data_IF_583053503919
#
_entry.id   IF_583053503919
#
_cell.length_a   1.000
_cell.length_b   1.000
_cell.length_c   1.000
_cell.angle_alpha   90.00
_cell.angle_beta   90.00
_cell.angle_gamma   90.00
#
_symmetry.space_group_name_H-M   'P 1'
#
loop_
_entity.id
_entity.type
_entity.pdbx_description
1 polymer ?
#
# COMPACT_ATOMS: atom_id res chain seq x y z
N UNK A 1 41.33 -24.97 51.23
CA UNK A 1 40.18 -24.78 49.46
C UNK A 1 41.05 -23.99 48.43
N UNK A 2 41.72 -24.69 47.66
CA UNK A 2 41.46 -24.14 46.35
C UNK A 2 40.93 -24.39 45.57
N UNK A 3 40.17 -23.50 44.42
CA UNK A 3 40.79 -22.91 43.25
C UNK A 3 40.53 -22.76 42.10
N UNK A 4 40.38 -22.34 41.10
CA UNK A 4 40.32 -22.39 39.61
C UNK A 4 38.96 -22.38 38.64
N UNK A 5 38.39 -21.46 38.08
CA UNK A 5 39.19 -21.05 37.16
C UNK A 5 38.18 -19.86 36.21
N UNK A 6 39.04 -18.77 36.15
CA UNK A 6 38.52 -17.80 34.85
C UNK A 6 39.44 -18.08 33.78
N UNK A 7 38.90 -18.07 32.67
CA UNK A 7 39.81 -18.20 31.38
C UNK A 7 39.36 -17.33 30.63
N UNK A 8 40.26 -16.02 30.62
CA UNK A 8 40.29 -15.01 29.31
C UNK A 8 41.51 -15.87 28.31
N UNK A 9 41.39 -15.74 27.25
CA UNK A 9 42.19 -15.72 26.07
C UNK A 9 42.22 -14.98 24.94
N UNK A 10 43.47 -14.28 24.93
CA UNK A 10 43.68 -13.17 23.80
C UNK A 10 44.80 -13.76 22.97
N UNK A 11 45.21 -14.05 22.18
CA UNK A 11 46.57 -14.15 21.36
C UNK A 11 46.11 -14.00 19.56
N UNK A 12 46.41 -13.22 18.39
CA UNK A 12 47.57 -12.89 17.83
C UNK A 12 47.64 -13.28 16.90
N UNK A 13 47.62 -12.64 15.62
CA UNK A 13 48.49 -12.53 14.72
C UNK A 13 49.13 -13.33 13.67
N UNK A 14 49.08 -13.55 12.50
CA UNK A 14 49.85 -14.64 11.43
C UNK A 14 49.83 -13.82 10.18
N UNK A 15 50.71 -12.70 9.97
CA UNK A 15 50.96 -12.90 8.35
C UNK A 15 51.26 -13.80 7.53
N UNK A 16 50.73 -14.07 6.52
CA UNK A 16 51.61 -14.63 5.64
C UNK A 16 51.17 -13.97 4.26
N UNK A 17 52.56 -13.17 3.24
CA UNK A 17 52.47 -13.23 2.12
C UNK A 17 52.46 -14.49 1.02
N UNK A 18 51.36 -14.34 0.21
CA UNK A 18 52.00 -15.29 -1.49
C UNK A 18 51.16 -13.91 -2.19
N UNK A 19 52.24 -13.79 -3.34
CA UNK A 19 52.34 -13.65 -4.06
C UNK A 19 51.14 -13.89 -5.32
N UNK A 20 50.98 -12.70 -6.40
CA UNK A 20 50.36 -12.27 -7.52
C UNK A 20 50.97 -12.72 -8.58
N UNK A 21 50.50 -13.30 -9.37
CA UNK A 21 50.84 -13.34 -10.90
C UNK A 21 49.11 -13.66 -11.69
N UNK A 22 49.44 -13.19 -12.84
CA UNK A 22 48.23 -13.50 -13.64
C UNK A 22 48.02 -15.16 -15.03
N UNK A 23 46.06 -14.98 -14.87
CA UNK A 23 45.83 -15.31 -16.73
C UNK A 23 45.23 -14.77 -17.25
N UNK A 24 44.86 -13.71 -17.78
CA UNK A 24 44.42 -13.97 -19.22
C UNK A 24 43.51 -14.92 -19.56
N UNK A 25 42.27 -14.66 -19.82
CA UNK A 25 41.85 -15.32 -21.57
C UNK A 25 40.57 -15.57 -21.54
N UNK A 26 39.41 -14.24 -22.13
CA UNK A 26 38.22 -14.74 -22.70
C UNK A 26 37.79 -15.60 -22.60
N UNK A 27 36.62 -15.37 -21.52
CA UNK A 27 35.04 -16.02 -22.34
C UNK A 27 34.01 -15.42 -22.14
N UNK A 28 33.98 -13.79 -21.29
CA UNK A 28 33.22 -13.10 -21.30
C UNK A 28 32.75 -12.00 -22.48
N UNK A 29 32.39 -12.96 -23.35
CA UNK A 29 31.72 -11.83 -24.97
C UNK A 29 31.10 -13.07 -25.05
N UNK A 30 29.61 -13.63 -24.44
CA UNK A 30 28.40 -14.84 -25.58
C UNK A 30 28.05 -14.82 -24.34
N UNK A 31 27.57 -14.26 -23.26
CA UNK A 31 26.07 -14.24 -22.62
C UNK A 31 25.64 -13.24 -22.51
N UNK A 32 25.30 -12.14 -23.38
CA UNK A 32 24.36 -10.98 -23.11
C UNK A 32 23.44 -11.08 -24.48
N UNK A 33 23.15 -12.25 -25.18
CA UNK A 33 22.25 -12.03 -25.90
C UNK A 33 21.22 -13.33 -25.53
N UNK A 34 20.35 -13.27 -24.73
CA UNK A 34 19.26 -13.93 -24.45
C UNK A 34 18.98 -13.99 -22.69
N UNK A 35 17.69 -13.08 -22.31
CA UNK A 35 16.36 -13.31 -21.72
C UNK A 35 16.12 -11.62 -21.86
N UNK A 36 15.49 -11.44 -22.45
CA UNK A 36 14.54 -10.60 -22.40
C UNK A 36 12.93 -11.43 -22.85
N UNK A 37 12.88 -12.25 -21.52
CA UNK A 37 11.63 -12.93 -21.65
C UNK A 37 10.58 -12.04 -21.55
N UNK A 38 9.33 -12.32 -22.89
CA UNK A 38 8.27 -11.70 -22.91
C UNK A 38 7.30 -11.67 -21.16
N UNK A 39 6.92 -10.71 -20.79
CA UNK A 39 5.65 -10.88 -19.69
C UNK A 39 4.75 -11.77 -20.56
N UNK A 40 4.79 -12.88 -20.05
CA UNK A 40 3.59 -14.08 -20.73
C UNK A 40 2.47 -13.69 -20.66
N UNK A 41 1.91 -12.91 -21.45
CA UNK A 41 0.65 -12.77 -21.78
C UNK A 41 -0.12 -13.87 -22.12
N UNK A 42 0.09 -15.06 -22.28
CA UNK A 42 -0.37 -15.95 -22.50
C UNK A 42 -0.94 -16.91 -21.56
N UNK A 43 -0.57 -16.77 -20.29
CA UNK A 43 -0.45 -17.65 -19.35
C UNK A 43 -2.09 -17.18 -18.46
N UNK A 44 -2.68 -16.41 -18.85
CA UNK A 44 -4.22 -16.86 -18.34
C UNK A 44 -5.37 -17.17 -19.86
N UNK A 45 -4.77 -16.72 -20.69
CA UNK A 45 -5.30 -17.44 -21.84
C UNK A 45 -5.03 -19.21 -22.01
N UNK A 46 -3.64 -19.82 -21.52
CA UNK A 46 -3.33 -21.05 -21.40
C UNK A 46 -4.51 -22.20 -19.92
N UNK A 47 -4.42 -20.90 -19.22
CA UNK A 47 -5.24 -21.58 -17.56
C UNK A 47 -7.15 -21.67 -18.12
N UNK A 48 -7.42 -20.70 -18.77
CA UNK A 48 -8.62 -20.43 -19.18
C UNK A 48 -9.29 -21.74 -20.20
N UNK A 49 -8.26 -22.10 -21.44
CA UNK A 49 -8.60 -23.18 -22.45
C UNK A 49 -8.21 -24.31 -21.56
N UNK A 50 -7.29 -24.36 -20.79
CA UNK A 50 -7.05 -25.97 -19.65
C UNK A 50 -8.53 -25.95 -19.24
N UNK A 51 -9.30 -25.17 -18.49
CA UNK A 51 -10.38 -25.42 -17.60
C UNK A 51 -11.77 -25.23 -18.66
N UNK A 52 -11.93 -25.14 -19.92
CA UNK A 52 -12.71 -24.92 -20.75
C UNK A 52 -13.68 -26.69 -20.49
N UNK A 53 -12.69 -27.61 -20.60
CA UNK A 53 -13.76 -29.00 -20.23
C UNK A 53 -14.67 -29.10 -19.62
N UNK A 54 -14.60 -27.69 -18.47
CA UNK A 54 -16.14 -27.89 -17.57
C UNK A 54 -15.80 -28.44 -16.37
N UNK A 55 -15.04 -29.33 -15.79
CA UNK A 55 -14.58 -29.93 -14.80
C UNK A 55 -13.79 -29.24 -14.03
N UNK A 56 -13.82 -29.55 -12.67
CA UNK A 56 -13.36 -29.18 -11.55
C UNK A 56 -11.90 -29.58 -11.41
N UNK A 57 -10.99 -28.87 -11.66
CA UNK A 57 -9.18 -28.85 -11.41
C UNK A 57 -8.02 -29.04 -10.88
N UNK A 58 -8.06 -29.66 -9.62
CA UNK A 58 -6.90 -28.59 -8.97
C UNK A 58 -5.76 -28.24 -9.50
N UNK A 59 -5.23 -26.87 -8.43
CA UNK A 59 -4.07 -26.05 -9.08
C UNK A 59 -3.26 -26.65 -9.35
N UNK A 60 -2.46 -27.92 -9.08
CA UNK A 60 -1.24 -28.27 -9.27
C UNK A 60 -1.59 -29.13 -10.94
N UNK A 61 -2.84 -29.74 -10.97
CA UNK A 61 -2.62 -29.78 -12.45
C UNK A 61 -3.37 -29.09 -13.65
N UNK A 62 -3.63 -28.10 -13.52
CA UNK A 62 -3.49 -26.96 -13.80
C UNK A 62 -2.32 -26.33 -14.12
N UNK A 63 -1.14 -26.19 -13.11
CA UNK A 63 0.18 -26.18 -13.24
C UNK A 63 0.56 -26.48 -14.03
N UNK A 64 0.66 -28.40 -14.12
CA UNK A 64 1.24 -29.04 -15.29
C UNK A 64 0.71 -28.73 -16.46
N UNK A 65 -0.27 -28.94 -16.85
CA UNK A 65 -0.75 -28.42 -18.20
C UNK A 65 -0.33 -27.47 -18.55
N UNK A 66 -0.36 -26.55 -17.72
CA UNK A 66 -0.06 -24.69 -18.21
C UNK A 66 1.62 -25.01 -18.66
N UNK A 67 2.12 -25.04 -17.80
CA UNK A 67 3.08 -24.86 -17.22
C UNK A 67 4.75 -26.43 -17.88
N UNK A 68 4.26 -27.59 -18.00
CA UNK A 68 4.52 -28.35 -18.21
C UNK A 68 4.49 -29.49 -16.57
N UNK A 69 5.36 -30.85 -17.31
CA UNK A 69 5.31 -31.21 -15.76
C UNK A 69 6.36 -31.21 -14.82
N UNK A 70 6.86 -30.20 -14.89
CA UNK A 70 7.58 -29.58 -13.45
C UNK A 70 7.00 -28.42 -12.97
N UNK A 71 6.10 -28.22 -13.39
CA UNK A 71 4.82 -27.07 -13.20
C UNK A 71 4.47 -27.35 -11.66
N UNK A 72 4.49 -25.83 -11.18
CA UNK A 72 4.47 -26.18 -9.19
C UNK A 72 2.90 -25.35 -8.91
N UNK A 73 2.04 -25.59 -7.50
CA UNK A 73 1.18 -24.71 -7.64
C UNK A 73 1.47 -23.03 -7.64
N UNK A 74 2.65 -22.86 -7.31
CA UNK A 74 3.18 -21.18 -7.20
C UNK A 74 3.47 -20.96 -8.62
N UNK A 75 3.64 -21.31 -9.67
CA UNK A 75 3.39 -21.00 -11.02
C UNK A 75 1.99 -20.58 -11.42
N UNK A 76 1.29 -21.18 -11.32
CA UNK A 76 -0.35 -20.68 -11.73
C UNK A 76 -1.24 -19.86 -10.31
N UNK A 77 -0.67 -19.96 -9.27
CA UNK A 77 -1.75 -19.75 -8.11
C UNK A 77 -2.12 -18.11 -8.11
N UNK A 78 -1.38 -16.94 -8.79
CA UNK A 78 -1.53 -15.46 -8.96
C UNK A 78 -2.39 -15.11 -9.77
N UNK A 79 -2.38 -16.24 -11.03
CA UNK A 79 -2.91 -15.89 -11.97
C UNK A 79 -4.40 -16.53 -12.18
N UNK A 80 -4.74 -17.87 -11.18
CA UNK A 80 -6.16 -18.50 -10.80
C UNK A 80 -7.07 -17.43 -9.85
N UNK A 81 -5.99 -16.80 -8.48
CA UNK A 81 -6.86 -16.25 -7.84
C UNK A 81 -6.97 -14.46 -8.78
N UNK A 82 -6.39 -14.10 -9.61
CA UNK A 82 -6.91 -12.99 -10.71
C UNK A 82 -8.06 -13.24 -11.56
N UNK A 83 -8.08 -14.08 -12.27
CA UNK A 83 -9.27 -14.81 -12.98
C UNK A 83 -9.93 -15.01 -12.23
N UNK A 84 -10.33 -15.50 -11.11
CA UNK A 84 -11.30 -15.82 -10.04
C UNK A 84 -11.93 -14.86 -9.34
N UNK A 85 -11.24 -13.32 -9.04
CA UNK A 85 -11.45 -12.28 -8.32
C UNK A 85 -12.72 -11.22 -10.29
N UNK A 86 -11.82 -11.77 -11.46
CA UNK A 86 -12.32 -11.05 -12.37
C UNK A 86 -13.78 -12.00 -13.10
N UNK A 87 -14.69 -13.02 -12.06
CA UNK A 87 -15.55 -13.78 -12.35
C UNK A 87 -15.21 -14.60 -13.36
N UNK A 88 -14.07 -15.06 -13.96
CA UNK A 88 -13.68 -16.02 -14.71
C UNK A 88 -13.76 -17.15 -14.40
N UNK A 89 -13.14 -17.14 -13.33
CA UNK A 89 -13.32 -18.87 -12.26
C UNK A 89 -13.76 -19.13 -10.90
N UNK A 90 -14.78 -19.91 -10.65
CA UNK A 90 -14.99 -20.47 -9.14
C UNK A 90 -13.87 -20.97 -9.04
N UNK A 91 -13.93 -21.31 -7.78
CA UNK A 91 -12.98 -21.89 -6.68
C UNK A 91 -13.76 -22.42 -5.29
N UNK A 92 -13.66 -23.81 -5.34
CA UNK A 92 -13.88 -24.66 -4.23
C UNK A 92 -12.61 -25.51 -3.47
N UNK A 93 -13.09 -25.17 -2.07
CA UNK A 93 -11.71 -26.52 -1.43
C UNK A 93 -12.11 -27.94 -1.97
N UNK A 94 -11.00 -28.88 -1.91
CA UNK A 94 -10.95 -29.88 -1.98
C UNK A 94 -11.92 -30.91 -1.26
N UNK A 95 -12.51 -32.12 -1.46
CA UNK A 95 -13.31 -32.64 -0.67
C UNK A 95 -12.06 -33.44 0.25
N UNK A 96 -12.55 -33.30 1.50
CA UNK A 96 -11.33 -34.48 2.59
C UNK A 96 -10.46 -33.23 2.26
N UNK A 97 -9.93 -32.27 1.62
CA UNK A 97 -8.67 -31.71 2.24
C UNK A 97 -8.83 -29.70 1.91
N UNK A 98 -9.05 -28.99 3.24
CA UNK A 98 -9.39 -28.28 2.60
C UNK A 98 -8.36 -27.19 2.90
N UNK A 99 -7.03 -27.62 2.45
CA UNK A 99 -5.95 -26.80 1.72
C UNK A 99 -5.32 -27.08 0.58
N UNK A 100 -6.30 -27.97 -0.13
CA UNK A 100 -6.18 -27.82 -1.70
C UNK A 100 -7.68 -27.38 -2.27
N UNK A 101 -7.59 -26.48 -3.09
CA UNK A 101 -8.19 -25.78 -4.02
C UNK A 101 -8.53 -26.45 -5.62
N UNK A 102 -9.39 -26.94 -5.77
CA UNK A 102 -10.53 -27.02 -7.50
C UNK A 102 -10.72 -25.45 -7.89
N UNK A 103 -10.54 -25.44 -8.97
CA UNK A 103 -10.89 -24.26 -9.89
C UNK A 103 -12.04 -25.00 -11.13
N UNK A 104 -12.65 -24.03 -11.77
CA UNK A 104 -13.69 -24.23 -12.71
C UNK A 104 -14.10 -23.10 -13.69
N UNK A 105 -14.48 -22.74 -14.79
CA UNK A 105 -14.51 -21.50 -15.45
C UNK A 105 -15.89 -21.79 -14.81
N UNK A 106 -16.29 -20.06 -14.32
CA UNK A 106 -17.59 -19.56 -14.23
C UNK A 106 -18.64 -20.18 -14.95
N UNK A 107 -20.21 -20.17 -14.94
CA UNK A 107 -20.80 -20.54 -15.75
C UNK A 107 -21.21 -19.03 -16.33
N UNK A 108 -21.24 -18.97 -17.66
CA UNK A 108 -21.34 -17.70 -17.98
C UNK A 108 -23.33 -17.09 -17.57
N UNK A 109 -22.91 -16.25 -16.88
CA UNK A 109 -24.79 -15.56 -16.39
C UNK A 109 -24.98 -14.63 -17.49
N UNK A 110 -26.42 -14.96 -17.99
CA UNK A 110 -26.68 -13.88 -19.53
C UNK A 110 -26.95 -12.82 -19.10
N UNK A 111 -26.03 -12.00 -19.57
CA UNK A 111 -25.97 -10.22 -19.15
C UNK A 111 -27.53 -9.67 -19.17
N UNK A 112 -28.41 -9.62 -18.47
CA UNK A 112 -29.94 -9.00 -18.87
C UNK A 112 -29.18 -7.58 -18.72
N UNK A 113 -29.44 -6.73 -20.03
CA UNK A 113 -29.57 -5.50 -20.60
C UNK A 113 -29.91 -4.78 -19.45
N UNK A 114 -29.76 -4.37 -18.68
CA UNK A 114 -30.26 -3.28 -18.13
C UNK A 114 -29.98 -2.00 -18.33
N UNK A 115 -31.25 -1.40 -19.79
CA UNK A 115 -31.04 -0.50 -20.05
C UNK A 115 -31.79 0.94 -19.08
N UNK A 116 -31.06 1.76 -18.91
CA UNK A 116 -31.01 3.14 -18.09
C UNK A 116 -29.84 3.77 -17.58
N UNK A 117 -29.31 4.23 -18.98
CA UNK A 117 -27.83 5.21 -19.09
C UNK A 117 -29.36 6.66 -18.08
N UNK A 118 -29.62 6.62 -17.00
CA UNK A 118 -29.41 8.11 -16.50
C UNK A 118 -28.13 8.28 -15.27
N UNK A 119 -27.47 9.16 -15.55
CA UNK A 119 -26.34 10.49 -15.64
C UNK A 119 -26.34 10.05 -13.62
N UNK A 120 -25.32 9.05 -13.33
CA UNK A 120 -24.94 8.96 -11.99
C UNK A 120 -23.71 9.81 -11.72
N UNK A 121 -23.93 10.99 -10.93
CA UNK A 121 -22.57 11.08 -10.13
C UNK A 121 -21.32 10.23 -9.88
N UNK A 122 -20.60 9.64 -10.98
CA UNK A 122 -19.49 8.73 -10.47
C UNK A 122 -18.66 9.24 -9.77
N UNK A 123 -18.15 8.68 -8.87
CA UNK A 123 -16.52 8.73 -7.65
C UNK A 123 -16.14 9.08 -8.76
N UNK A 124 -15.55 10.21 -9.39
CA UNK A 124 -14.55 11.10 -9.96
C UNK A 124 -14.08 11.64 -9.00
N UNK A 125 -13.39 11.00 -8.44
CA UNK A 125 -12.02 12.35 -7.63
C UNK A 125 -11.46 13.22 -8.28
N UNK A 126 -12.13 14.44 -7.93
CA UNK A 126 -11.90 15.37 -8.79
C UNK A 126 -10.17 15.53 -9.23
N UNK A 127 -9.91 15.86 -10.42
CA UNK A 127 -8.19 15.96 -10.78
C UNK A 127 -7.46 16.78 -9.93
N UNK A 128 -6.51 16.25 -9.64
CA UNK A 128 -5.68 17.22 -8.53
C UNK A 128 -5.01 18.40 -9.41
N UNK A 129 -5.61 19.26 -9.75
CA UNK A 129 -5.35 20.41 -10.56
C UNK A 129 -4.01 21.64 -10.08
N UNK A 130 -3.39 21.11 -9.21
CA UNK A 130 -2.37 21.37 -8.41
C UNK A 130 -0.97 20.94 -8.00
N UNK A 131 -0.80 19.82 -9.03
CA UNK A 131 0.69 19.13 -9.08
C UNK A 131 1.47 20.30 -8.28
N UNK A 132 2.68 19.94 -7.52
CA UNK A 132 3.31 21.18 -7.15
C UNK A 132 4.54 21.15 -8.09
N UNK A 133 4.93 22.28 -8.89
CA UNK A 133 5.87 22.78 -8.97
C UNK A 133 7.75 21.96 -8.73
N UNK A 134 8.23 21.92 -10.10
CA UNK A 134 9.71 21.56 -8.99
C UNK A 134 10.11 22.15 -8.30
N UNK A 135 10.12 23.41 -8.98
CA UNK A 135 10.55 25.05 -9.07
C UNK A 135 10.15 25.26 -7.43
N UNK A 136 9.07 25.05 -7.49
CA UNK A 136 8.09 25.35 -6.00
C UNK A 136 8.88 24.36 -4.91
N UNK A 137 9.28 22.95 -5.26
CA UNK A 137 9.84 22.47 -4.07
C UNK A 137 11.10 22.58 -4.17
N UNK A 138 12.22 23.16 -5.23
CA UNK A 138 13.67 23.45 -4.80
C UNK A 138 13.87 24.52 -4.10
N UNK A 139 13.20 25.53 -4.32
CA UNK A 139 13.07 26.53 -3.43
C UNK A 139 12.50 26.96 -2.23
N UNK A 140 11.57 25.77 -1.79
CA UNK A 140 10.93 25.44 0.09
C UNK A 140 12.21 24.19 0.64
N UNK A 141 13.28 24.16 -0.33
CA UNK A 141 14.17 23.17 0.31
C UNK A 141 15.35 24.88 0.95
N UNK A 142 15.07 25.74 0.13
CA UNK A 142 15.91 26.54 0.84
C UNK A 142 15.98 27.23 2.03
N UNK A 143 14.57 26.79 2.52
CA UNK A 143 13.79 27.97 4.11
C UNK A 143 12.64 26.99 4.37
N UNK A 144 12.75 27.19 5.84
CA UNK A 144 12.07 25.59 6.31
C UNK A 144 10.58 26.53 6.39
N UNK A 145 10.15 27.34 6.59
CA UNK A 145 9.23 28.40 6.62
C UNK A 145 8.49 28.14 5.37
N UNK A 146 8.87 28.22 4.49
CA UNK A 146 8.41 28.66 2.80
C UNK A 146 8.34 26.58 2.65
N UNK A 147 9.01 25.35 2.66
CA UNK A 147 8.45 24.34 3.28
C UNK A 147 7.21 23.62 3.99
N UNK A 148 6.79 24.58 5.07
CA UNK A 148 6.01 24.32 6.47
C UNK A 148 4.22 24.89 5.21
N UNK A 149 4.81 26.17 4.59
CA UNK A 149 3.85 26.87 4.11
C UNK A 149 3.70 25.97 2.64
N UNK A 150 4.21 25.25 1.74
CA UNK A 150 3.93 24.49 0.69
C UNK A 150 3.12 22.96 1.18
N UNK A 151 3.84 22.76 3.07
CA UNK A 151 3.00 21.61 3.09
C UNK A 151 1.44 21.93 3.94
N UNK A 152 1.23 23.41 4.14
CA UNK A 152 -0.28 23.89 4.50
C UNK A 152 -0.98 23.71 3.51
N UNK A 153 -0.32 24.47 2.56
CA UNK A 153 -1.41 24.20 1.10
C UNK A 153 -1.52 23.05 0.78
N UNK A 154 -1.06 21.93 0.82
CA UNK A 154 -1.60 20.52 0.79
C UNK A 154 -2.73 20.17 1.48
N UNK A 155 -3.05 20.58 3.38
CA UNK A 155 -4.30 20.32 4.00
C UNK A 155 -4.93 20.31 3.31
N UNK A 156 -6.31 19.37 3.45
CA UNK A 156 -7.65 19.36 3.06
C UNK A 156 -8.23 20.51 3.73
N UNK A 157 -9.02 21.32 3.04
CA UNK A 157 -9.98 22.67 3.56
C UNK A 157 -10.51 21.94 4.51
N UNK A 158 -10.62 23.04 5.95
CA UNK A 158 -12.13 22.69 6.60
C UNK A 158 -13.67 22.52 6.32
N UNK A 159 -14.38 21.67 6.64
CA UNK A 159 -15.06 21.38 6.33
C UNK A 159 -16.10 22.73 6.40
N UNK A 160 -17.28 22.80 5.94
CA UNK A 160 -18.27 23.62 6.43
C UNK A 160 -18.89 22.94 7.93
N UNK A 161 -19.92 23.44 8.69
CA UNK A 161 -20.97 23.26 9.59
C UNK A 161 -21.87 22.17 9.01
N UNK A 162 -22.51 22.61 8.29
CA UNK A 162 -23.32 21.99 7.31
C UNK A 162 -22.72 20.72 6.94
N UNK A 163 -21.68 20.79 6.59
CA UNK A 163 -21.17 19.37 6.00
C UNK A 163 -20.36 18.41 7.04
N UNK A 164 -20.15 18.99 7.68
CA UNK A 164 -20.26 18.25 9.16
C UNK A 164 -20.78 17.78 9.67
N UNK A 165 -22.45 18.56 10.11
CA UNK A 165 -23.11 17.55 10.61
C UNK A 165 -23.65 16.92 9.52
N UNK A 166 -23.72 16.74 8.10
CA UNK A 166 -24.16 16.04 7.39
C UNK A 166 -23.06 14.29 7.48
N UNK A 167 -22.07 14.09 7.44
CA UNK A 167 -20.96 13.39 8.19
C UNK A 167 -21.92 12.86 9.35
N UNK A 168 -21.65 13.75 10.34
CA UNK A 168 -21.94 13.06 11.66
C UNK A 168 -23.58 12.62 11.59
N UNK A 169 -24.47 12.86 10.64
CA UNK A 169 -25.39 11.97 10.54
C UNK A 169 -25.85 10.81 9.57
N UNK A 170 -24.80 10.68 8.88
CA UNK A 170 -24.49 9.56 8.14
C UNK A 170 -23.47 8.62 8.93
N UNK A 171 -22.85 8.80 9.75
CA UNK A 171 -21.85 8.29 10.89
C UNK A 171 -22.35 7.41 11.82
N UNK A 172 -24.10 8.38 12.54
CA UNK A 172 -24.89 7.89 13.32
C UNK A 172 -25.74 6.95 12.77
N UNK A 173 -25.84 6.61 11.28
CA UNK A 173 -26.77 6.02 10.66
C UNK A 173 -25.84 4.38 10.45
N UNK A 174 -24.96 4.67 10.16
CA UNK A 174 -23.85 3.81 10.16
C UNK A 174 -23.96 2.65 11.17
N UNK A 175 -23.57 3.80 12.46
CA UNK A 175 -23.69 3.12 13.97
C UNK A 175 -24.89 2.41 14.68
N UNK A 176 -25.95 2.51 14.15
CA UNK A 176 -27.35 2.39 14.71
C UNK A 176 -27.43 1.37 13.54
N UNK A 177 -27.17 1.31 12.57
CA UNK A 177 -27.66 -0.22 11.53
C UNK A 177 -26.13 -1.17 11.93
N UNK A 178 -25.41 -1.34 12.12
CA UNK A 178 -24.25 -2.02 12.60
C UNK A 178 -24.67 -2.60 13.90
N UNK A 179 -24.90 -1.68 14.79
CA UNK A 179 -25.43 -2.36 16.08
C UNK A 179 -26.65 -3.13 16.33
N UNK A 180 -28.07 -2.62 15.00
CA UNK A 180 -28.95 -3.66 14.88
C UNK A 180 -28.55 -5.09 14.34
N UNK A 181 -27.50 -4.77 13.19
CA UNK A 181 -27.08 -5.74 12.17
C UNK A 181 -25.97 -7.11 12.93
N UNK A 182 -25.15 -6.50 14.03
CA UNK A 182 -24.29 -7.49 13.89
C UNK A 182 -24.14 -7.90 15.85
N UNK A 183 -24.63 -6.84 16.30
CA UNK A 183 -24.51 -6.96 18.07
C UNK A 183 -26.17 -7.63 18.66
N UNK A 184 -27.16 -7.12 17.81
CA UNK A 184 -28.38 -6.80 18.33
C UNK A 184 -28.86 -5.99 19.41
N UNK A 185 -27.55 -4.80 19.38
CA UNK A 185 -27.27 -4.15 21.10
C UNK A 185 -27.16 -2.67 20.71
N UNK A 186 -27.63 -1.65 21.27
CA UNK A 186 -27.53 -0.56 20.68
C UNK A 186 -26.17 -0.06 21.38
N UNK A 187 -24.97 1.02 21.40
CA UNK A 187 -23.68 1.24 21.52
C UNK A 187 -22.70 0.58 21.89
N UNK A 188 -22.79 -0.51 20.57
CA UNK A 188 -21.40 -1.89 20.38
C UNK A 188 -20.75 -0.79 19.42
N UNK A 189 -21.18 -0.56 18.14
CA UNK A 189 -20.74 -0.28 17.29
C UNK A 189 -19.57 1.35 17.41
N UNK A 190 -18.70 1.52 16.70
CA UNK A 190 -17.58 2.04 17.51
C UNK A 190 -16.94 2.85 15.81
N UNK A 191 -17.05 4.13 15.33
CA UNK A 191 -16.11 4.67 14.16
C UNK A 191 -15.03 5.02 14.56
N UNK A 192 -14.01 4.42 14.62
CA UNK A 192 -12.35 5.09 14.43
C UNK A 192 -12.01 5.71 13.27
N UNK A 193 -11.28 6.72 13.17
CA UNK A 193 -10.74 7.41 12.01
C UNK A 193 -9.71 6.52 11.82
N UNK A 194 -8.93 5.77 10.84
CA UNK A 194 -7.91 5.54 10.19
C UNK A 194 -7.12 6.02 9.71
N UNK A 195 -5.95 5.78 9.18
CA UNK A 195 -5.90 6.29 7.70
C UNK A 195 -4.99 7.71 7.46
N UNK A 196 -4.48 7.72 6.45
CA UNK A 196 -4.36 9.34 6.17
C UNK A 196 -4.52 10.28 7.24
N UNK A 197 -5.41 10.63 7.35
CA UNK A 197 -6.37 11.98 8.37
C UNK A 197 -6.08 11.37 9.40
N UNK A 198 -6.49 10.18 10.26
CA UNK A 198 -6.13 9.91 11.57
C UNK A 198 -4.70 10.27 11.66
N UNK A 199 -3.52 10.24 11.03
CA UNK A 199 -1.73 10.80 11.22
C UNK A 199 -1.75 12.14 10.82
N UNK A 200 -2.89 12.84 10.06
CA UNK A 200 -2.69 14.18 9.95
C UNK A 200 -2.19 14.25 8.42
N UNK A 201 -1.65 13.19 7.65
CA UNK A 201 -1.10 12.82 6.73
C UNK A 201 -1.79 13.00 5.15
N UNK A 202 -2.58 13.37 5.45
CA UNK A 202 -3.82 13.19 4.16
C UNK A 202 -3.54 14.99 3.71
N UNK A 203 -4.03 15.20 2.42
CA UNK A 203 -3.80 15.78 1.63
C UNK A 203 -5.13 16.45 0.63
N UNK A 204 -5.45 17.34 0.17
CA UNK A 204 -6.63 17.76 -1.00
C UNK A 204 -6.84 16.73 -1.80
N UNK A 205 -8.15 15.94 -1.80
CA UNK A 205 -8.92 15.17 -2.57
C UNK A 205 -8.19 13.94 -1.99
N UNK A 206 -7.58 13.83 -0.92
CA UNK A 206 -7.86 12.18 0.05
C UNK A 206 -9.45 11.94 0.49
N UNK A 207 -9.50 10.96 0.45
CA UNK A 207 -10.71 10.06 1.33
C UNK A 207 -11.04 10.35 2.87
N UNK A 208 -11.64 10.17 3.41
CA UNK A 208 -11.67 9.63 5.30
C UNK A 208 -11.66 8.68 5.38
N UNK A 209 -10.94 8.25 5.70
CA UNK A 209 -11.37 6.39 6.33
C UNK A 209 -11.42 6.60 7.74
N UNK A 210 -12.63 5.79 7.78
CA UNK A 210 -13.09 4.99 9.24
C UNK A 210 -13.41 3.34 9.73
N UNK A 211 -12.39 3.21 10.57
CA UNK A 211 -12.65 1.38 11.11
C UNK A 211 -13.88 1.81 11.61
N UNK A 212 -14.99 0.44 11.21
CA UNK A 212 -15.73 0.22 11.83
C UNK A 212 -15.68 -0.98 12.85
N UNK A 213 -15.64 -1.04 13.89
CA UNK A 213 -15.41 -1.47 15.40
C UNK A 213 -16.67 -1.74 15.98
N UNK A 214 -16.55 -3.56 15.94
CA UNK A 214 -18.01 -3.98 16.41
C UNK A 214 -17.59 -5.06 18.43
N UNK A 215 -16.66 -3.93 18.78
CA UNK A 215 -16.42 -5.27 20.33
C UNK A 215 -15.83 -6.45 20.22
N UNK A 216 -16.48 -7.21 20.70
CA UNK A 216 -15.97 -9.06 20.42
C UNK A 216 -16.72 -9.31 19.45
N UNK A 217 -18.02 -8.97 18.19
CA UNK A 217 -18.22 -9.23 17.53
C UNK A 217 -18.11 -9.23 16.16
N UNK A 218 -17.31 -10.44 15.49
CA UNK A 218 -16.89 -10.53 13.95
C UNK A 218 -17.39 -9.81 12.63
N UNK A 219 -17.10 -9.28 12.32
CA UNK A 219 -17.80 -9.32 10.79
C UNK A 219 -17.49 -10.39 9.81
N UNK A 220 -18.02 -10.99 9.06
CA UNK A 220 -18.08 -11.62 8.02
C UNK A 220 -18.52 -11.18 6.85
N UNK A 221 -17.72 -11.70 5.97
CA UNK A 221 -17.83 -11.12 4.27
C UNK A 221 -19.34 -11.06 3.76
N UNK A 222 -20.35 -12.08 4.16
CA UNK A 222 -21.07 -11.92 3.81
C UNK A 222 -22.49 -11.41 4.89
N UNK A 223 -22.29 -10.99 5.98
CA UNK A 223 -22.75 -9.68 7.00
C UNK A 223 -22.95 -8.39 6.39
N UNK A 224 -21.36 -8.05 5.83
CA UNK A 224 -21.14 -7.04 5.59
C UNK A 224 -21.42 -6.74 4.06
N UNK A 225 -21.89 -7.36 3.06
CA UNK A 225 -22.54 -7.32 2.12
C UNK A 225 -24.03 -6.78 2.24
N UNK A 226 -24.66 -7.70 2.81
CA UNK A 226 -25.97 -7.17 3.73
C UNK A 226 -25.88 -5.68 4.56
N UNK A 227 -25.24 -5.86 5.02
CA UNK A 227 -24.91 -4.56 6.16
C UNK A 227 -25.20 -3.10 4.70
N UNK A 228 -24.11 -3.39 3.83
CA UNK A 228 -23.88 -2.35 3.01
C UNK A 228 -25.25 -1.83 2.20
N UNK A 229 -26.26 -3.29 1.50
CA UNK A 229 -27.56 -3.08 0.72
C UNK A 229 -28.38 -1.83 1.64
N UNK A 230 -28.20 -2.56 2.77
CA UNK A 230 -29.14 -1.95 3.97
C UNK A 230 -28.79 -0.47 4.70
N UNK A 231 -27.21 -0.63 3.88
CA UNK A 231 -26.96 1.07 4.51
C UNK A 231 -27.23 2.00 3.14
N UNK A 232 -27.00 1.89 2.01
CA UNK A 232 -27.95 2.31 0.72
C UNK A 232 -28.95 2.51 0.84
N UNK A 233 -29.75 1.38 1.17
CA UNK A 233 -31.44 1.42 1.37
C UNK A 233 -31.98 2.82 2.46
N UNK A 234 -31.46 2.93 3.71
CA UNK A 234 -31.13 3.44 4.85
C UNK A 234 -31.12 5.13 4.91
N UNK A 235 -29.80 5.26 3.72
CA UNK A 235 -29.33 6.57 3.98
C UNK A 235 -30.31 6.94 2.47
N UNK A 236 -30.50 6.67 1.28
CA UNK A 236 -31.52 6.59 0.50
C UNK A 236 -30.77 7.17 -0.96
N UNK A 237 -31.67 7.90 -1.62
CA UNK A 237 -30.94 8.36 -3.03
C UNK A 237 -30.07 9.29 -2.90
N UNK A 238 -29.88 10.21 -1.75
CA UNK A 238 -29.57 11.54 -1.64
C UNK A 238 -27.67 11.54 -1.60
N UNK A 239 -27.75 10.02 -0.87
CA UNK A 239 -26.45 9.61 -0.90
C UNK A 239 -25.47 8.40 -1.57
N UNK A 240 -24.83 8.34 -2.36
CA UNK A 240 -23.93 7.08 -2.76
C UNK A 240 -23.31 6.05 -1.73
N UNK A 241 -23.66 4.83 -2.19
CA UNK A 241 -23.04 3.95 -1.41
C UNK A 241 -22.73 2.96 -2.15
N UNK A 242 -20.92 2.55 -2.50
CA UNK A 242 -20.30 1.92 -3.08
C UNK A 242 -19.56 0.94 -2.57
N UNK A 243 -19.77 -0.63 -2.27
CA UNK A 243 -19.36 -1.66 -2.36
C UNK A 243 -18.18 -1.94 -2.90
N UNK A 244 -16.60 -2.01 -2.63
CA UNK A 244 -15.12 -1.95 -2.71
C UNK A 244 -15.05 -3.34 -2.22
N UNK A 245 -14.16 -3.95 -2.66
CA UNK A 245 -13.48 -4.97 -2.30
C UNK A 245 -13.46 -5.28 -0.43
N UNK A 246 -13.20 -4.16 0.07
CA UNK A 246 -12.73 -4.41 1.49
C UNK A 246 -13.48 -3.48 2.53
N UNK A 247 -14.47 -2.64 1.80
CA UNK A 247 -14.77 -1.57 2.60
C UNK A 247 -16.04 -0.63 1.75
N UNK A 248 -16.95 -0.15 2.58
CA UNK A 248 -17.94 0.19 1.48
C UNK A 248 -17.30 2.63 1.41
N UNK A 249 -17.77 2.89 0.41
CA UNK A 249 -17.55 4.31 0.16
C UNK A 249 -18.62 4.97 0.12
N UNK A 250 -19.15 5.87 0.86
CA UNK A 250 -20.25 6.96 0.86
C UNK A 250 -19.64 8.25 0.35
N UNK A 251 -20.30 8.81 -0.57
CA UNK A 251 -19.80 10.47 -1.02
C UNK A 251 -20.79 11.00 -0.38
N UNK A 252 -20.59 11.47 0.61
CA UNK A 252 -21.20 12.95 1.47
C UNK A 252 -20.95 14.26 0.49
N UNK A 253 -22.15 14.75 0.08
CA UNK A 253 -21.48 16.19 -0.83
C UNK A 253 -20.29 15.50 -2.08
N UNK A 254 -19.02 16.09 -1.72
CA UNK A 254 -17.90 16.33 -2.27
C UNK A 254 -16.10 15.64 -1.19
N UNK A 255 -17.27 14.66 -0.55
CA UNK A 255 -16.03 14.22 0.09
C UNK A 255 -16.32 12.51 0.50
N UNK A 256 -15.69 11.53 0.19
CA UNK A 256 -15.62 10.25 0.17
C UNK A 256 -15.30 9.93 1.69
N UNK A 257 -16.53 8.95 2.26
CA UNK A 257 -16.17 8.28 3.30
C UNK A 257 -15.98 6.90 2.91
N UNK A 258 -14.76 6.26 3.54
CA UNK A 258 -13.92 5.24 3.40
C UNK A 258 -14.64 4.15 4.55
N UNK A 259 -15.27 3.34 4.31
CA UNK A 259 -15.93 2.41 5.86
C UNK A 259 -15.22 1.33 5.58
N UNK A 260 -14.14 0.88 6.78
CA UNK A 260 -13.48 -0.79 6.69
C UNK A 260 -14.02 -1.52 8.00
N UNK A 261 -14.69 -2.59 7.38
CA UNK A 261 -14.60 -3.45 8.64
C UNK A 261 -13.52 -4.04 9.38
N UNK A 262 -13.24 -4.13 10.83
CA UNK A 262 -12.74 -3.75 11.89
C UNK A 262 -13.52 -5.14 12.56
N UNK A 263 -12.25 -5.90 13.48
CA UNK A 263 -12.08 -7.04 13.91
C UNK A 263 -12.91 -8.14 12.79
N UNK A 264 -12.64 -7.97 11.70
CA UNK A 264 -12.92 -9.47 10.84
C UNK A 264 -11.64 -9.85 10.58
N UNK A 265 -11.86 -10.38 9.51
CA UNK A 265 -10.34 -11.06 8.46
C UNK A 265 -9.51 -10.63 7.96
N UNK A 266 -10.03 -9.12 7.66
CA UNK A 266 -9.49 -7.94 7.01
C UNK A 266 -8.09 -7.35 8.31
N UNK A 267 -8.57 -7.28 9.66
CA UNK A 267 -7.82 -6.99 10.45
C UNK A 267 -6.21 -8.35 10.71
N UNK A 268 -6.21 -9.47 10.44
CA UNK A 268 -5.45 -10.65 10.25
C UNK A 268 -4.13 -10.35 9.01
N UNK A 269 -4.81 -9.34 7.74
CA UNK A 269 -4.20 -9.20 6.60
C UNK A 269 -2.70 -8.46 7.06
N UNK A 270 -1.36 -8.45 5.97
CA UNK A 270 -0.06 -8.67 6.51
C UNK A 270 -0.55 -6.84 5.80
N UNK A 271 0.35 -6.26 6.59
CA UNK A 271 0.53 -4.57 6.11
C UNK A 271 0.91 -4.30 4.80
N UNK A 272 0.51 -3.97 4.01
CA UNK A 272 1.49 -2.84 2.83
C UNK A 272 3.24 -2.52 3.26
N UNK A 273 4.02 -3.11 2.81
CA UNK A 273 5.20 -2.70 2.89
C UNK A 273 5.94 -2.43 4.38
N UNK A 274 5.16 -3.46 5.35
CA UNK A 274 5.67 -3.98 6.35
C UNK A 274 7.24 -3.71 6.93
N UNK A 275 8.04 -4.05 5.72
CA UNK A 275 9.57 -3.79 6.43
C UNK A 275 9.74 -2.48 6.54
N UNK A 276 8.83 -1.68 5.39
CA UNK A 276 9.35 -0.09 5.88
C UNK A 276 9.19 -0.18 7.41
N UNK A 277 8.62 -0.37 8.32
CA UNK A 277 8.62 -0.60 9.57
C UNK A 277 9.42 -1.00 10.36
N UNK A 278 10.45 -1.61 10.10
CA UNK A 278 11.52 -2.75 10.47
C UNK A 278 11.32 -3.82 11.07
N UNK A 279 10.28 -4.51 10.80
CA UNK A 279 9.67 -5.78 10.96
C UNK A 279 10.14 -6.69 9.74
N UNK A 280 10.61 -8.07 9.86
CA UNK A 280 10.62 -8.88 9.30
C UNK A 280 9.19 -9.13 8.15
N UNK A 281 9.37 -9.47 6.42
CA UNK A 281 8.48 -9.48 5.89
C UNK A 281 7.96 -10.70 5.92
N UNK A 282 7.05 -11.02 7.09
CA UNK A 282 6.72 -12.31 7.46
C UNK A 282 5.31 -12.16 8.08
N UNK A 283 4.57 -11.01 7.66
CA UNK A 283 3.32 -11.14 8.57
C UNK A 283 3.38 -9.95 9.98
N UNK A 284 3.94 -10.38 10.56
CA UNK A 284 4.24 -10.12 12.04
C UNK A 284 3.12 -8.34 12.65
N UNK A 285 3.43 -7.75 11.54
CA UNK A 285 2.94 -6.50 11.49
C UNK A 285 1.19 -6.59 11.07
N UNK A 286 0.03 -6.15 12.34
CA UNK A 286 -1.10 -6.24 11.92
C UNK A 286 -1.25 -4.37 11.30
N UNK A 287 -2.04 -4.38 10.95
CA UNK A 287 -2.80 -3.12 10.82
C UNK A 287 -2.69 -2.43 11.61
N UNK A 288 -3.66 -2.45 12.86
CA UNK A 288 -3.67 -2.12 13.95
C UNK A 288 -2.00 -1.93 14.69
N UNK A 289 -1.73 -2.43 14.53
CA UNK A 289 0.49 -2.42 15.05
C UNK A 289 0.40 -0.89 14.12
N UNK A 290 0.57 -0.73 13.13
CA UNK A 290 1.04 -0.05 11.83
C UNK A 290 0.64 1.27 12.04
N UNK A 291 -0.89 1.34 12.08
CA UNK A 291 -1.37 2.83 12.54
C UNK A 291 -1.18 3.22 13.76
N UNK A 292 -1.20 2.13 15.09
CA UNK A 292 -0.41 2.93 16.61
C UNK A 292 0.94 3.44 15.86
N UNK A 293 2.13 2.70 15.20
CA UNK A 293 3.05 3.33 15.34
C UNK A 293 3.15 4.78 14.13
N UNK A 294 2.29 4.43 13.02
CA UNK A 294 2.25 6.11 12.62
C UNK A 294 1.70 7.06 12.74
N UNK A 295 0.86 6.94 14.32
CA UNK A 295 -0.37 8.29 14.35
C UNK A 295 1.29 8.05 16.16
N UNK A 296 1.59 7.42 16.66
CA UNK A 296 2.54 7.98 17.74
C UNK A 296 3.40 8.76 17.08
N UNK A 297 4.42 8.49 16.05
CA UNK A 297 5.37 9.29 15.01
C UNK A 297 4.85 10.83 14.53
N UNK A 298 3.99 10.69 13.95
CA UNK A 298 3.26 11.90 13.64
C UNK A 298 2.55 13.08 14.17
N UNK A 299 1.93 12.34 15.19
CA UNK A 299 1.61 13.20 16.06
C UNK A 299 2.76 14.25 17.19
N UNK A 300 3.41 13.38 16.93
CA UNK A 300 5.10 13.54 18.53
C UNK A 300 5.56 14.57 16.89
N UNK A 301 5.95 14.45 15.79
CA UNK A 301 7.06 15.17 14.70
C UNK A 301 5.75 15.26 13.79
N UNK A 302 5.73 17.27 13.59
CA UNK A 302 5.40 17.88 12.99
C UNK A 302 5.97 17.95 10.74
N UNK A 303 7.05 18.18 10.93
CA UNK A 303 7.73 17.92 10.07
C UNK A 303 8.14 16.47 9.31
N UNK A 304 7.57 15.80 10.11
CA UNK A 304 7.44 14.32 9.17
C UNK A 304 6.37 14.49 9.13
N UNK A 305 4.98 14.90 9.13
CA UNK A 305 3.65 14.45 8.46
C UNK A 305 3.87 15.78 7.17
N UNK A 306 4.43 17.23 7.18
CA UNK A 306 5.07 17.82 6.22
C UNK A 306 5.65 16.85 4.96
N UNK A 307 6.43 16.73 5.67
CA UNK A 307 7.22 15.83 4.42
C UNK A 307 6.42 14.28 3.88
N UNK A 308 5.67 14.05 4.43
CA UNK A 308 4.81 12.98 3.58
C UNK A 308 3.48 13.72 2.76
N UNK A 309 2.65 14.98 3.25
CA UNK A 309 2.18 15.56 2.57
C UNK A 309 2.81 16.23 1.30
N UNK A 310 4.07 16.67 1.34
CA UNK A 310 4.90 17.54 -0.15
C UNK A 310 4.96 16.15 -0.71
N UNK A 311 5.51 14.81 -0.48
CA UNK A 311 5.56 13.78 -1.35
C UNK A 311 4.54 13.06 -1.62
N UNK A 312 3.30 12.69 -1.05
CA UNK A 312 2.02 12.72 -1.85
C UNK A 312 1.75 13.80 -2.88
N UNK A 313 1.09 15.23 -2.75
CA UNK A 313 1.27 15.95 -3.37
C UNK A 313 2.28 16.09 -4.78
N UNK A 314 3.79 15.61 -5.24
CA UNK A 314 3.91 15.23 -5.89
C UNK A 314 4.31 14.43 -6.55
N UNK A 315 4.48 13.01 -6.01
CA UNK A 315 4.84 11.80 -6.36
C UNK A 315 3.75 10.97 -6.81
N UNK A 316 2.18 11.29 -5.78
CA UNK A 316 1.33 10.23 -6.28
C UNK A 316 0.58 10.60 -7.77
N UNK A 317 0.64 11.82 -8.30
CA UNK A 317 -0.04 11.98 -9.33
C UNK A 317 1.07 11.43 -10.57
N UNK A 318 2.26 10.91 -10.37
CA UNK A 318 3.27 10.67 -11.26
C UNK A 318 3.40 9.26 -11.21
N UNK A 319 2.90 8.30 -10.22
CA UNK A 319 2.57 6.73 -9.80
C UNK A 319 1.49 6.41 -10.41
N UNK A 320 0.02 7.46 -9.96
CA UNK A 320 -1.42 7.00 -10.76
C UNK A 320 -1.25 6.72 -12.22
N UNK A 321 -0.22 7.59 -13.22
CA UNK A 321 -0.16 7.26 -13.97
C UNK A 321 0.12 5.92 -14.74
N UNK A 322 1.02 5.42 -14.24
CA UNK A 322 1.51 4.43 -14.54
C UNK A 322 1.19 3.18 -13.96
N UNK A 323 0.45 2.97 -12.84
CA UNK A 323 -0.16 1.63 -12.05
C UNK A 323 -1.18 2.47 -11.02
N UNK A 324 -2.12 1.98 -10.76
CA UNK A 324 -3.50 2.72 -10.15
C UNK A 324 -3.67 1.35 -8.80
N UNK A 325 -3.20 0.88 -8.75
CA UNK A 325 -3.46 -0.39 -8.01
C UNK A 325 -2.15 -0.47 -6.60
N UNK A 326 -1.36 -0.02 -6.68
CA UNK A 326 -0.77 -0.02 -5.61
C UNK A 326 -0.68 1.26 -4.74
N UNK A 327 -0.58 1.23 -3.60
CA UNK A 327 -1.30 2.07 -2.39
C UNK A 327 0.01 2.73 -2.59
N UNK A 328 0.09 3.89 -3.18
CA UNK A 328 1.16 4.88 -3.17
C UNK A 328 1.20 6.01 -2.25
N UNK A 329 0.49 6.38 -1.70
CA UNK A 329 -0.18 7.28 -0.47
C UNK A 329 0.83 6.46 0.63
N UNK A 330 0.24 5.23 0.73
CA UNK A 330 0.98 4.45 2.14
C UNK A 330 2.66 4.08 1.81
N UNK A 331 2.77 3.98 0.74
CA UNK A 331 4.13 3.58 0.80
C UNK A 331 5.01 4.85 1.05
N UNK A 332 4.86 6.18 0.21
CA UNK A 332 5.17 7.40 1.11
C UNK A 332 5.19 7.63 2.41
N UNK A 333 4.29 7.18 2.71
CA UNK A 333 4.08 7.31 4.61
C UNK A 333 4.92 6.49 5.03
N UNK A 334 5.24 4.90 4.87
CA UNK A 334 5.94 4.46 5.25
C UNK A 334 7.36 4.68 4.94
N UNK A 335 7.93 5.03 3.73
CA UNK A 335 8.97 5.75 3.61
C UNK A 335 9.62 6.47 4.51
N UNK A 336 8.86 7.79 4.69
CA UNK A 336 9.37 8.90 5.22
C UNK A 336 8.95 8.33 6.61
N UNK A 337 8.02 7.66 7.65
CA UNK A 337 8.29 6.88 9.05
C UNK A 337 9.56 6.15 9.41
N UNK A 338 10.27 5.45 8.16
CA UNK A 338 11.09 4.59 8.41
C UNK A 338 12.77 5.73 8.45
N UNK A 339 12.31 6.86 7.52
CA UNK A 339 13.37 8.21 7.45
C UNK A 339 13.15 8.94 9.22
N UNK A 340 12.34 8.83 10.04
CA UNK A 340 11.94 10.13 11.02
C UNK A 340 12.02 9.21 11.97
N UNK A 341 11.54 7.99 11.76
CA UNK A 341 12.65 6.53 12.89
C UNK A 341 14.18 6.54 13.16
N UNK A 342 14.61 6.88 12.14
CA UNK A 342 16.01 6.64 12.42
C UNK A 342 16.79 8.09 12.04
N UNK A 343 15.88 9.01 11.61
CA UNK A 343 16.50 10.34 12.07
C UNK A 343 16.35 10.70 13.92
N UNK A 344 15.46 10.36 14.16
CA UNK A 344 15.18 10.45 15.94
C UNK A 344 15.80 9.49 16.65
N UNK A 345 16.30 8.25 16.00
CA UNK A 345 17.63 7.35 16.54
C UNK A 345 18.66 8.09 16.84
N UNK A 346 19.26 8.72 15.68
CA UNK A 346 20.24 9.69 15.59
C UNK A 346 20.99 10.82 16.36
N UNK A 347 19.96 11.55 16.40
CA UNK A 347 20.03 13.08 16.86
C UNK A 347 18.41 13.20 17.60
N UNK A 348 17.75 12.88 18.61
CA UNK A 348 16.33 13.44 18.68
C UNK A 348 16.24 14.58 18.87
N UNK A 349 16.95 15.97 19.42
CA UNK A 349 16.96 16.87 19.74
C UNK A 349 16.79 18.10 18.42
N UNK A 350 17.92 17.38 17.28
CA UNK A 350 17.55 17.82 16.23
C UNK A 350 16.27 18.03 15.64
N UNK A 351 15.69 16.73 15.60
CA UNK A 351 14.45 16.43 14.99
C UNK A 351 13.26 16.86 15.63
N UNK A 352 13.49 17.18 17.10
CA UNK A 352 12.20 17.98 17.86
C UNK A 352 12.34 19.35 17.31
N UNK A 353 13.47 19.67 16.75
CA UNK A 353 13.68 21.43 16.81
C UNK A 353 13.15 21.50 15.53
N UNK A 354 13.14 20.49 14.36
CA UNK A 354 12.76 20.74 12.73
C UNK A 354 11.55 20.68 12.79
N UNK A 355 10.70 21.75 13.53
CA UNK A 355 9.74 21.44 13.00
C UNK A 355 9.04 21.19 11.31
N UNK A 356 9.76 21.36 10.44
CA UNK A 356 9.28 21.99 9.17
C UNK A 356 9.37 20.38 8.34
N UNK A 357 9.83 19.70 8.19
CA UNK A 357 10.83 18.42 7.43
C UNK A 357 11.33 18.38 6.54
N UNK A 358 12.15 19.45 6.33
CA UNK A 358 13.03 19.97 4.64
C UNK A 358 14.27 18.82 5.11
N UNK A 359 15.19 18.34 6.05
CA UNK A 359 15.72 17.61 5.93
C UNK A 359 15.27 16.30 5.44
N UNK A 360 14.05 15.58 6.16
CA UNK A 360 13.33 14.12 5.96
C UNK A 360 13.23 14.33 4.41
N UNK A 361 12.34 15.44 4.25
CA UNK A 361 12.32 15.55 2.53
C UNK A 361 13.44 15.29 1.62
N UNK A 362 15.02 16.21 1.75
CA UNK A 362 15.86 16.23 1.14
C UNK A 362 16.90 14.65 1.21
N UNK A 363 16.65 13.65 2.57
CA UNK A 363 16.51 12.28 2.69
C UNK A 363 16.08 11.63 1.24
N UNK A 364 14.20 11.68 1.66
CA UNK A 364 13.94 11.23 0.98
C UNK A 364 14.08 10.99 -0.74
N UNK A 365 14.23 12.91 -0.96
CA UNK A 365 14.77 13.17 -2.27
C UNK A 365 16.30 12.26 -3.19
N UNK A 366 17.15 12.18 -1.93
CA UNK A 366 18.39 11.73 -1.89
C UNK A 366 18.01 10.05 -2.13
N UNK A 367 17.27 9.73 -1.77
CA UNK A 367 16.80 7.77 -1.75
C UNK A 367 16.41 7.52 -3.05
N UNK A 368 15.16 8.94 -3.23
CA UNK A 368 14.65 8.01 -4.66
C UNK A 368 15.46 8.42 -5.98
N UNK A 369 16.13 9.76 -6.13
CA UNK A 369 17.01 10.07 -6.80
C UNK A 369 18.03 9.06 -7.25
N UNK A 370 18.32 8.15 -6.22
CA UNK A 370 19.84 6.93 -6.26
C UNK A 370 18.94 6.14 -6.77
N UNK A 371 17.40 5.54 -7.22
CA UNK A 371 17.57 4.41 -7.97
C UNK A 371 17.85 4.38 -9.42
N UNK A 372 18.33 3.16 -9.86
CA UNK A 372 18.67 1.98 -9.21
C UNK A 372 20.02 1.73 -8.08
N UNK A 373 20.03 2.60 -7.89
CA UNK A 373 21.94 2.46 -8.05
C UNK A 373 22.16 2.52 -6.24
N UNK A 374 21.06 2.14 -5.19
CA UNK A 374 21.42 1.78 -3.62
C UNK A 374 21.44 0.75 -3.18
N UNK A 375 22.49 0.74 -1.76
CA UNK A 375 22.52 -0.77 -1.26
C UNK A 375 21.09 -1.19 -0.72
N UNK A 376 21.14 -2.70 -0.24
CA UNK A 376 20.00 -3.62 0.33
C UNK A 376 19.26 -3.06 1.05
N UNK A 377 19.36 -1.94 1.70
CA UNK A 377 18.73 -1.32 3.08
C UNK A 377 18.28 -0.51 2.11
N UNK A 378 18.21 0.31 1.35
CA UNK A 378 17.49 1.45 0.51
C UNK A 378 15.91 1.31 0.80
N UNK A 379 15.07 2.63 0.88
CA UNK A 379 13.65 2.25 1.11
C UNK A 379 12.94 1.79 -0.05
N UNK A 380 13.47 2.25 -1.54
CA UNK A 380 12.92 1.77 -2.32
C UNK A 380 13.00 0.36 -2.44
N UNK A 381 14.56 0.03 -2.42
CA UNK A 381 14.58 -1.85 -2.81
C UNK A 381 13.83 -2.57 -1.31
N UNK A 382 13.39 -1.51 -0.26
CA UNK A 382 12.71 -2.70 0.59
C UNK A 382 11.57 -2.83 -0.10
N UNK A 383 10.20 -1.64 -0.27
CA UNK A 383 9.25 -1.69 -1.57
C UNK A 383 9.61 -2.82 -2.47
N UNK A 384 10.14 -2.46 -3.27
CA UNK A 384 10.77 -3.47 -4.61
C UNK A 384 10.55 -5.08 -4.15
N UNK A 385 11.24 -4.96 -3.25
CA UNK A 385 11.45 -6.71 -2.12
C UNK A 385 9.95 -7.30 -1.82
N UNK A 386 9.43 -6.26 -0.90
CA UNK A 386 7.92 -6.75 -0.64
C UNK A 386 6.56 -7.18 -1.44
N UNK A 387 7.32 -6.17 -2.97
CA UNK A 387 6.41 -6.03 -3.99
C UNK A 387 6.46 -6.88 -5.34
N UNK A 388 7.39 -7.29 -5.38
CA UNK A 388 7.71 -8.77 -6.27
C UNK A 388 6.98 -9.85 -5.59
N UNK A 389 7.41 -10.23 -4.06
CA UNK A 389 7.05 -11.31 -3.36
C UNK A 389 5.41 -11.35 -4.22
N UNK A 390 4.52 -10.09 -4.50
CA UNK A 390 3.49 -9.98 -4.57
C UNK A 390 2.87 -9.66 -6.29
N UNK A 391 3.73 -9.89 -7.48
CA UNK A 391 3.51 -10.13 -8.59
C UNK A 391 4.02 -8.71 -9.10
N UNK A 392 3.87 -7.25 -8.09
CA UNK A 392 4.39 -5.90 -8.90
C UNK A 392 5.37 -5.25 -8.55
N UNK A 393 4.97 -4.62 -10.33
CA UNK A 393 6.20 -4.57 -10.95
C UNK A 393 6.67 -2.62 -10.54
N UNK A 394 7.59 -2.12 -9.17
CA UNK A 394 7.34 -0.66 -9.20
C UNK A 394 8.51 -0.29 -9.59
N UNK A 395 9.31 -0.96 -10.82
CA UNK A 395 10.49 -0.14 -11.33
C UNK A 395 9.61 0.78 -12.40
N UNK A 396 8.80 1.24 -13.24
CA UNK A 396 8.64 2.27 -13.76
C UNK A 396 8.32 3.09 -12.96
N UNK A 397 7.59 3.34 -11.89
CA UNK A 397 7.20 4.18 -11.01
C UNK A 397 8.31 4.68 -10.41
N UNK A 398 9.36 4.29 -9.44
CA UNK A 398 10.52 4.67 -9.00
C UNK A 398 11.65 5.35 -10.01
N UNK A 399 12.03 4.51 -11.29
CA UNK A 399 12.51 5.03 -12.41
C UNK A 399 11.57 6.76 -12.30
N UNK A 400 10.45 6.95 -12.24
CA UNK A 400 9.63 8.03 -13.41
C UNK A 400 9.86 8.91 -11.98
N UNK A 401 9.74 8.76 -10.57
CA UNK A 401 10.17 9.81 -9.61
C UNK A 401 11.86 9.50 -9.10
N UNK A 402 12.87 9.06 -9.57
CA UNK A 402 13.96 9.39 -9.21
C UNK A 402 14.59 10.54 -10.42
N UNK A 403 14.18 10.46 -11.85
CA UNK A 403 14.15 11.10 -12.90
C UNK A 403 13.95 12.51 -12.03
N UNK A 404 12.21 12.93 -11.49
CA UNK A 404 11.85 13.94 -10.62
C UNK A 404 12.82 14.56 -9.85
N UNK A 405 12.93 13.39 -9.03
CA UNK A 405 14.24 13.74 -7.56
C UNK A 405 15.45 14.56 -7.50
N UNK A 406 16.07 13.78 -9.06
CA UNK A 406 17.02 14.41 -9.31
C UNK A 406 16.98 15.82 -10.23
N UNK A 407 16.12 16.23 -10.76
CA UNK A 407 15.80 17.41 -11.26
C UNK A 407 15.39 18.63 -10.45
N UNK A 408 14.57 18.30 -9.06
CA UNK A 408 14.46 18.76 -8.51
C UNK A 408 16.02 19.19 -7.27
N UNK A 409 16.43 18.23 -7.18
CA UNK A 409 18.06 18.18 -6.70
C UNK A 409 18.89 19.16 -7.22
N UNK A 410 19.22 19.16 -8.77
CA UNK A 410 19.70 19.97 -9.91
C UNK A 410 19.44 21.14 -10.01
N UNK A 411 18.06 21.23 -9.86
CA UNK A 411 17.07 23.10 -9.77
C UNK A 411 18.12 23.29 -8.34
N UNK A 412 17.92 22.86 -7.04
CA UNK A 412 17.99 23.47 -6.01
C UNK A 412 19.67 23.43 -5.90
N UNK A 413 20.37 22.56 -6.45
CA UNK A 413 21.97 22.89 -6.54
C UNK A 413 22.88 24.45 -7.13
N UNK A 414 21.69 24.84 -8.84
CA UNK A 414 21.65 26.09 -9.11
C UNK A 414 20.68 26.96 -8.20
N UNK A 415 20.47 27.23 -6.96
CA UNK A 415 20.12 27.87 -6.40
C UNK A 415 21.10 28.96 -5.55
N UNK A 416 22.10 27.58 -5.05
CA UNK A 416 23.18 27.87 -3.95
C UNK A 416 24.27 28.40 -4.89
#
# INVERSE_FOLDING_TARGET
>A
MPGFMRRDWNCRTGFHHRKARPVLSATASRAMQDLQEPVDTAMPEKILNCLETGEWMETLDIAKAVVGRDGTKRDVNNCLYGLGKQGHLEMRPLPGNKHRKQWKLAASVPVAQASSAQLRPSFQAAPPDNMISREGIAQALEDPPTFDSLAGQQQPRRLSSSREDAIAKVKDDIRELADRRFANRAGVAALELIGSTSYGVDIKGSDVDYALKMAAFPIYDVAWERFTEDLQRRLGEQYVVEVRNKSVAILVEDTELEIVPFNGPFDQESVPFENLFGTPNDGSLTRAGADAQLKELFEKYPGARNTVRVAKAFFCPLAKKLDEHVPWGYLLTAMVYRYAKQAVAKDKNHFEQDFSGVDLFGALLGDVGSWPVKTRGGSLNLAKRWALNRGWNLDPVFQAWSDEANRITDIHRHMQ
#
